data_IF_941404296330
#
_entry.id   IF_941404296330
#
_cell.length_a   1.000
_cell.length_b   1.000
_cell.length_c   1.000
_cell.angle_alpha   90.00
_cell.angle_beta   90.00
_cell.angle_gamma   90.00
#
_symmetry.space_group_name_H-M   'P 1'
#
loop_
_entity.id
_entity.type
_entity.pdbx_description
1 polymer ?
#
# COMPACT_ATOMS: atom_id res chain seq x y z
N UNK A 1 23.63 11.61 44.93
CA UNK A 1 22.53 10.83 44.40
C UNK A 1 22.18 10.97 42.86
N UNK A 2 22.45 9.52 42.14
CA UNK A 2 22.06 10.08 40.32
C UNK A 2 21.03 9.47 40.48
N UNK A 3 20.12 10.17 39.56
CA UNK A 3 18.90 9.85 39.18
C UNK A 3 19.27 9.22 37.85
N UNK A 4 18.51 8.25 37.66
CA UNK A 4 18.43 7.08 36.62
C UNK A 4 17.46 6.99 36.08
N UNK A 5 17.42 8.18 34.75
CA UNK A 5 16.42 8.08 33.93
C UNK A 5 16.69 6.70 33.04
N UNK A 6 15.57 6.19 33.47
CA UNK A 6 14.96 5.07 32.64
C UNK A 6 13.86 5.35 31.24
N UNK A 7 14.72 5.32 30.65
CA UNK A 7 14.71 5.30 28.92
C UNK A 7 13.30 3.96 28.90
N UNK A 8 12.29 4.44 29.05
CA UNK A 8 10.89 3.13 28.60
C UNK A 8 11.08 2.60 27.18
N UNK A 9 11.68 1.90 26.66
CA UNK A 9 11.55 1.33 25.48
C UNK A 9 10.31 0.67 25.23
N UNK A 10 9.17 1.66 25.09
CA UNK A 10 7.81 0.64 25.15
C UNK A 10 8.28 -0.04 23.67
N UNK A 11 7.60 -1.40 24.32
CA UNK A 11 7.66 -2.61 22.70
C UNK A 11 6.76 -1.96 21.99
N UNK A 12 6.57 -1.65 20.59
CA UNK A 12 5.74 -1.85 19.23
C UNK A 12 5.00 -3.09 19.44
N UNK A 13 3.43 -1.99 19.66
CA UNK A 13 2.20 -3.00 19.82
C UNK A 13 1.64 -3.13 18.31
N UNK A 14 0.97 -4.05 17.83
CA UNK A 14 -0.13 -4.43 16.73
C UNK A 14 -1.26 -2.89 16.86
N UNK A 15 -0.90 -2.28 15.84
CA UNK A 15 -2.37 -1.08 15.58
C UNK A 15 -3.70 -1.70 15.14
N UNK A 16 -3.31 -2.78 14.22
CA UNK A 16 -4.08 -3.13 12.92
C UNK A 16 -3.87 -4.39 12.70
N UNK A 17 -4.52 -5.34 12.43
CA UNK A 17 -4.40 -6.76 11.62
C UNK A 17 -5.24 -7.10 10.72
N UNK A 18 -5.29 -8.36 10.11
CA UNK A 18 -6.37 -8.58 9.09
C UNK A 18 -5.94 -9.32 7.42
N UNK A 19 -6.67 -9.36 7.10
CA UNK A 19 -6.26 -9.61 5.58
C UNK A 19 -6.70 -9.04 4.71
N UNK A 20 -5.43 -8.68 3.79
CA UNK A 20 -5.40 -8.21 2.77
C UNK A 20 -4.81 -8.42 1.70
N UNK A 21 -5.14 -7.73 0.23
CA UNK A 21 -4.77 -8.65 -1.25
C UNK A 21 -3.46 -7.66 -1.12
N UNK A 22 -2.03 -8.07 -1.49
CA UNK A 22 -0.84 -7.01 -1.02
C UNK A 22 -0.62 -7.34 -3.06
N UNK A 23 0.46 -6.44 -3.37
CA UNK A 23 0.75 -6.69 -4.93
C UNK A 23 2.21 -6.71 -4.95
N UNK A 24 2.73 -7.47 -5.70
CA UNK A 24 4.24 -7.90 -5.68
C UNK A 24 4.93 -6.60 -5.76
N UNK A 25 6.54 -6.40 -5.18
CA UNK A 25 7.34 -5.35 -5.54
C UNK A 25 8.08 -5.77 -6.88
N UNK A 26 8.27 -6.51 -7.19
CA UNK A 26 9.10 -6.98 -8.86
C UNK A 26 8.03 -7.12 -9.75
N UNK A 27 6.61 -6.94 -9.75
CA UNK A 27 6.00 -7.44 -11.02
C UNK A 27 5.44 -6.16 -11.67
N UNK A 28 6.41 -5.31 -11.96
CA UNK A 28 6.27 -4.03 -12.73
C UNK A 28 7.30 -3.81 -13.84
N UNK A 29 8.03 -5.42 -14.15
CA UNK A 29 8.83 -5.46 -15.63
C UNK A 29 8.46 -6.14 -16.80
N UNK A 30 8.52 -6.12 -17.37
CA UNK A 30 8.64 -6.08 -18.97
C UNK A 30 7.98 -7.64 -19.17
N UNK A 31 7.59 -8.83 -18.56
CA UNK A 31 7.25 -9.64 -18.47
C UNK A 31 6.74 -10.53 -16.91
N UNK A 32 6.70 -9.62 -16.03
CA UNK A 32 5.61 -10.07 -14.89
C UNK A 32 4.50 -9.88 -14.81
N UNK A 33 3.45 -10.42 -14.55
CA UNK A 33 2.28 -10.18 -14.25
C UNK A 33 2.27 -10.42 -12.67
N UNK A 34 1.40 -8.76 -12.51
CA UNK A 34 0.90 -8.43 -11.02
C UNK A 34 0.38 -9.31 -10.73
N UNK A 35 0.86 -10.49 -9.67
CA UNK A 35 0.28 -11.39 -8.90
C UNK A 35 -0.16 -10.70 -7.55
N UNK A 36 -1.27 -10.74 -7.57
CA UNK A 36 -1.63 -9.92 -5.89
C UNK A 36 -2.01 -11.76 -5.00
N UNK A 37 -1.60 -11.51 -3.84
CA UNK A 37 -1.16 -12.23 -3.10
C UNK A 37 -2.38 -11.95 -1.99
N UNK A 38 -3.14 -13.01 -1.36
CA UNK A 38 -4.17 -12.42 -0.29
C UNK A 38 -3.07 -12.90 0.88
N UNK A 39 -2.60 -11.56 1.97
CA UNK A 39 -1.69 -12.12 2.88
C UNK A 39 -2.79 -11.85 4.17
N UNK A 40 -2.17 -11.93 5.38
CA UNK A 40 -2.04 -11.97 6.84
C UNK A 40 -1.25 -10.76 7.15
N UNK A 41 -1.78 -9.70 7.32
CA UNK A 41 -1.29 -8.21 7.82
C UNK A 41 -1.20 -7.84 9.31
N UNK A 42 0.14 -7.44 9.58
CA UNK A 42 -0.06 -6.66 11.06
C UNK A 42 0.79 -5.43 10.43
N UNK A 43 -0.14 -4.17 11.18
CA UNK A 43 0.86 -2.98 11.20
C UNK A 43 1.09 -2.76 12.48
N UNK A 44 2.48 -2.32 13.01
CA UNK A 44 2.81 -2.11 14.51
C UNK A 44 2.82 -0.45 14.68
N UNK A 45 3.02 -0.01 15.72
CA UNK A 45 2.84 1.27 16.14
C UNK A 45 4.26 1.59 15.63
N UNK A 46 5.15 1.16 15.66
CA UNK A 46 6.71 1.72 15.09
C UNK A 46 6.79 1.63 13.32
N UNK A 47 5.73 2.26 12.71
CA UNK A 47 5.73 1.68 11.18
C UNK A 47 6.06 0.67 10.60
N UNK A 48 6.26 -0.55 11.37
CA UNK A 48 6.43 -1.61 10.41
C UNK A 48 5.12 -2.24 9.92
N UNK A 49 5.07 -2.46 8.78
CA UNK A 49 3.88 -3.97 8.46
C UNK A 49 4.77 -4.61 7.70
N UNK A 50 3.94 -6.12 8.31
CA UNK A 50 4.60 -7.55 8.67
C UNK A 50 3.41 -8.19 7.73
N UNK A 51 4.42 -8.99 6.96
CA UNK A 51 3.67 -10.04 6.05
C UNK A 51 3.12 -10.84 6.31
N UNK A 52 2.06 -12.16 6.25
CA UNK A 52 2.19 -13.66 6.97
C UNK A 52 1.04 -14.31 6.28
N UNK A 53 2.15 -15.77 5.27
CA UNK A 53 0.97 -16.27 4.87
C UNK A 53 -0.30 -16.48 5.05
N UNK A 54 -0.76 -16.70 6.61
CA UNK A 54 -1.93 -16.66 7.18
C UNK A 54 -2.23 -16.31 8.21
N UNK A 55 -2.79 -16.25 9.13
CA UNK A 55 -2.96 -15.91 10.66
C UNK A 55 -2.37 -16.66 11.52
N UNK A 56 -1.06 -16.44 11.76
CA UNK A 56 -0.35 -17.13 13.03
C UNK A 56 0.67 -18.43 11.68
N UNK A 57 0.59 -18.13 10.61
CA UNK A 57 1.03 -18.63 9.13
C UNK A 57 2.62 -18.04 9.19
N UNK A 58 3.56 -18.85 8.42
CA UNK A 58 4.72 -18.37 8.26
C UNK A 58 5.05 -17.12 7.74
N UNK A 59 5.88 -15.95 8.84
CA UNK A 59 6.61 -14.69 8.19
C UNK A 59 7.12 -15.02 6.31
N UNK A 60 6.55 -13.72 5.46
CA UNK A 60 6.89 -13.92 4.35
C UNK A 60 7.55 -12.35 3.99
N UNK A 61 7.80 -11.52 4.92
CA UNK A 61 8.46 -10.33 4.44
C UNK A 61 7.92 -9.05 5.92
N UNK A 62 8.28 -7.78 5.49
CA UNK A 62 8.07 -6.57 6.03
C UNK A 62 8.34 -5.33 4.93
N UNK A 63 7.55 -4.57 5.88
CA UNK A 63 8.05 -3.02 5.24
C UNK A 63 7.49 -1.80 6.35
N UNK A 64 9.14 -0.97 6.31
CA UNK A 64 9.15 0.12 6.90
C UNK A 64 8.29 1.08 6.14
N UNK A 65 7.26 1.44 6.84
CA UNK A 65 6.33 2.74 6.07
C UNK A 65 6.96 4.03 6.90
N UNK A 66 8.47 4.02 7.81
CA UNK A 66 8.59 5.18 8.29
C UNK A 66 8.78 5.75 6.81
N UNK A 67 9.23 5.85 5.76
CA UNK A 67 9.37 6.14 4.41
C UNK A 67 8.51 6.41 3.33
N UNK A 68 7.60 6.54 4.08
CA UNK A 68 6.30 6.62 3.36
C UNK A 68 5.78 8.28 3.23
N UNK A 69 5.83 9.43 2.50
CA UNK A 69 5.54 10.03 2.55
C UNK A 69 4.25 10.47 1.56
N UNK A 70 3.13 9.54 1.13
CA UNK A 70 2.16 9.79 0.76
C UNK A 70 1.50 8.65 0.41
N UNK A 71 0.37 8.70 1.02
CA UNK A 71 -0.79 8.16 0.36
C UNK A 71 -2.26 7.86 -0.34
N UNK A 72 -2.53 7.62 -1.18
CA UNK A 72 -3.91 7.44 -1.96
C UNK A 72 -4.74 6.19 -1.82
N UNK A 73 -6.01 6.80 -1.56
CA UNK A 73 -7.24 6.01 -1.03
C UNK A 73 -7.90 5.58 -2.75
N UNK A 74 -8.47 4.54 -3.32
CA UNK A 74 -8.80 4.20 -4.66
C UNK A 74 -8.01 4.92 -6.07
N UNK A 75 -6.85 4.59 -5.85
CA UNK A 75 -6.18 5.00 -6.78
C UNK A 75 -6.06 5.11 -8.27
N UNK A 76 -6.14 5.61 -9.38
CA UNK A 76 -6.83 5.33 -10.97
C UNK A 76 -6.46 4.66 -11.18
N UNK A 77 -4.95 4.46 -11.59
CA UNK A 77 -3.91 3.80 -12.44
C UNK A 77 -3.61 2.18 -11.73
N UNK A 78 -4.88 1.87 -10.68
CA UNK A 78 -5.16 0.85 -10.08
C UNK A 78 -6.65 0.08 -10.50
N UNK A 79 -7.30 0.48 -11.16
CA UNK A 79 -8.80 0.28 -11.65
C UNK A 79 -8.68 -0.86 -11.94
N UNK A 80 -9.72 -1.44 -11.65
CA UNK A 80 -10.03 -3.21 -11.82
C UNK A 80 -9.79 -3.19 -13.24
N UNK A 81 -8.30 -3.49 -13.87
CA UNK A 81 -8.78 -4.48 -15.18
C UNK A 81 -8.10 -5.77 -15.10
N UNK A 82 -8.86 -6.50 -15.71
CA UNK A 82 -9.14 -7.83 -15.40
C UNK A 82 -8.74 -9.02 -14.46
N UNK A 83 -8.61 -8.25 -13.77
CA UNK A 83 -8.06 -9.28 -12.12
C UNK A 83 -9.42 -9.60 -11.57
N UNK A 84 -9.62 -10.78 -11.75
CA UNK A 84 -11.22 -10.76 -10.60
C UNK A 84 -11.29 -11.03 -8.83
N UNK A 85 -10.12 -11.35 -8.78
CA UNK A 85 -9.58 -12.04 -7.62
C UNK A 85 -9.39 -10.94 -6.69
N UNK A 86 -9.14 -9.96 -6.65
CA UNK A 86 -9.12 -8.48 -5.58
C UNK A 86 -9.87 -7.88 -5.74
N UNK A 87 -10.31 -6.92 -4.57
CA UNK A 87 -11.51 -6.16 -4.75
C UNK A 87 -10.64 -4.84 -5.43
N UNK A 88 -11.80 -3.48 -5.51
CA UNK A 88 -11.34 -2.57 -6.06
C UNK A 88 -11.10 -1.46 -5.35
N UNK A 89 -11.13 -1.26 -3.79
CA UNK A 89 -10.85 -1.02 -2.54
C UNK A 89 -9.68 -0.83 -1.90
N UNK A 90 -8.78 -0.35 -3.10
CA UNK A 90 -7.28 -0.09 -2.46
C UNK A 90 -6.79 1.43 -1.65
N UNK A 91 -5.23 0.84 -1.84
CA UNK A 91 -4.59 1.85 -0.86
C UNK A 91 -3.19 1.83 -1.41
N UNK A 92 -2.13 3.05 -1.84
CA UNK A 92 -1.55 2.61 -2.30
C UNK A 92 -0.64 4.02 -1.48
N UNK A 93 0.93 3.55 -0.99
CA UNK A 93 1.85 4.01 -0.43
C UNK A 93 2.43 4.28 -0.89
N UNK A 94 3.07 5.85 -1.20
CA UNK A 94 4.26 6.65 -1.85
C UNK A 94 5.31 6.28 -1.24
N UNK A 95 6.53 5.59 -1.23
CA UNK A 95 7.68 5.33 -0.77
C UNK A 95 8.92 6.42 -1.77
N UNK A 96 10.02 6.74 -0.19
CA UNK A 96 10.96 7.58 -0.92
C UNK A 96 11.63 6.64 -1.73
N UNK A 97 11.49 5.65 -1.74
CA UNK A 97 12.43 4.75 -2.95
C UNK A 97 12.03 4.53 -3.96
N UNK A 98 11.08 5.26 -4.56
CA UNK A 98 10.47 5.15 -5.70
C UNK A 98 9.50 4.08 -5.53
N UNK A 99 9.43 3.10 -4.70
CA UNK A 99 8.57 2.23 -4.84
C UNK A 99 7.11 2.39 -4.05
N UNK A 100 6.31 1.72 -5.26
CA UNK A 100 4.57 1.82 -4.29
C UNK A 100 3.94 0.61 -4.01
N UNK A 101 3.89 0.47 -2.34
CA UNK A 101 3.10 -0.42 -2.14
C UNK A 101 1.56 -0.55 -2.29
N UNK A 102 0.89 -1.10 -2.86
CA UNK A 102 -0.28 -1.46 -3.17
C UNK A 102 -0.98 -2.54 -2.56
N UNK A 103 -2.14 -2.31 -1.47
CA UNK A 103 -2.80 -2.93 -0.60
C UNK A 103 -4.26 -2.94 -1.24
N UNK A 104 -4.97 -4.29 -1.52
CA UNK A 104 -6.86 -3.62 -1.52
C UNK A 104 -6.95 -4.83 -0.22
N UNK A 105 -8.28 -3.76 0.30
CA UNK A 105 -8.92 -4.28 1.36
C UNK A 105 -9.77 -5.19 0.95
N UNK A 106 -10.18 -5.90 1.92
CA UNK A 106 -11.90 -7.15 1.13
C UNK A 106 -13.06 -6.11 0.98
N UNK A 107 -13.15 -4.65 1.71
CA UNK A 107 -14.78 -3.83 1.25
C UNK A 107 -13.96 -2.82 1.95
N UNK A 108 -15.25 -1.95 1.36
CA UNK A 108 -14.75 -0.42 1.06
C UNK A 108 -14.63 -0.52 3.10
N UNK A 109 -15.62 -0.57 3.61
CA UNK A 109 -15.06 -0.10 5.49
C UNK A 109 -13.63 -0.95 5.68
N UNK A 110 -13.42 -1.77 4.61
CA UNK A 110 -12.00 -2.70 5.33
C UNK A 110 -10.89 -1.25 5.02
N UNK A 111 -11.19 -0.94 3.84
CA UNK A 111 -10.47 -0.04 3.35
C UNK A 111 -10.21 1.39 4.10
N UNK A 112 -10.94 1.51 4.50
CA UNK A 112 -11.35 3.28 5.32
C UNK A 112 -10.80 2.69 6.37
N UNK A 113 -10.91 1.30 7.52
CA UNK A 113 -10.32 1.15 8.74
C UNK A 113 -8.79 0.81 8.03
N UNK A 114 -8.05 0.63 7.50
CA UNK A 114 -6.68 0.39 7.12
C UNK A 114 -6.57 1.32 6.82
N UNK A 115 -6.90 2.84 6.18
CA UNK A 115 -6.61 3.86 5.86
C UNK A 115 -6.25 5.12 7.30
N UNK A 116 -7.20 4.45 7.96
CA UNK A 116 -7.13 5.12 8.68
C UNK A 116 -5.95 4.69 10.50
N UNK A 117 -5.94 3.83 10.21
CA UNK A 117 -4.57 2.80 10.66
C UNK A 117 -3.65 3.42 10.30
N UNK A 118 -3.25 3.53 8.82
CA UNK A 118 -2.16 3.92 8.52
C UNK A 118 -1.50 5.15 8.69
N UNK A 119 -2.32 6.05 8.85
CA UNK A 119 -2.97 7.72 8.99
C UNK A 119 -2.02 7.51 10.31
N UNK A 120 -3.24 6.69 11.57
CA UNK A 120 -1.75 7.13 12.77
C UNK A 120 -0.48 6.63 13.13
N UNK A 121 -0.33 5.50 12.22
CA UNK A 121 0.86 5.27 12.27
C UNK A 121 1.79 6.05 12.04
N UNK A 122 1.89 6.47 10.58
CA UNK A 122 2.56 7.37 9.84
C UNK A 122 2.27 8.93 9.65
N UNK A 123 1.09 9.30 9.79
CA UNK A 123 0.87 10.95 9.87
C UNK A 123 1.72 11.65 10.12
N UNK A 124 2.78 11.95 10.91
CA UNK A 124 3.37 12.79 11.03
C UNK A 124 4.51 13.05 9.81
N UNK A 125 4.92 11.84 8.78
CA UNK A 125 5.60 11.94 7.63
C UNK A 125 4.79 11.84 6.50
N UNK A 126 3.76 11.97 6.39
CA UNK A 126 2.96 11.99 5.58
C UNK A 126 2.95 13.61 5.01
N UNK A 127 3.42 14.39 4.90
CA UNK A 127 3.28 15.61 4.02
C UNK A 127 2.30 15.62 3.13
N UNK A 128 1.40 16.14 2.80
CA UNK A 128 0.28 15.99 1.90
C UNK A 128 1.07 16.71 0.71
N UNK A 129 1.33 15.73 -0.62
CA UNK A 129 1.44 16.92 -1.70
C UNK A 129 0.09 16.53 -2.34
N UNK A 130 -0.40 17.89 -2.73
CA UNK A 130 -1.75 17.92 -3.62
C UNK A 130 -1.31 17.34 -5.09
N UNK A 131 -1.99 16.51 -5.83
CA UNK A 131 -2.19 15.67 -7.01
C UNK A 131 -1.75 17.15 -7.42
N UNK A 132 -0.54 17.59 -7.86
CA UNK A 132 -0.30 18.54 -8.91
C UNK A 132 -0.48 18.91 -9.80
N UNK A 133 -1.99 19.36 -10.69
CA UNK A 133 -2.01 19.57 -12.05
C UNK A 133 -0.90 19.86 -12.62
N UNK A 134 -0.39 19.06 -12.99
CA UNK A 134 1.00 19.41 -13.91
C UNK A 134 0.62 18.39 -15.34
N UNK A 135 0.45 19.66 -16.54
CA UNK A 135 0.48 19.56 -17.98
C UNK A 135 -0.02 18.53 -18.11
N UNK A 136 -1.44 18.46 -19.19
CA UNK A 136 -1.96 18.24 -21.02
C UNK A 136 -0.62 17.29 -21.17
N UNK A 137 -1.11 15.90 -21.07
CA UNK A 137 -0.93 14.78 -21.70
C UNK A 137 -1.81 14.93 -22.89
N UNK A 138 -1.79 15.57 -24.17
CA UNK A 138 -2.51 15.85 -25.70
C UNK A 138 -3.10 14.85 -25.96
N UNK A 139 -4.59 14.62 -25.63
CA UNK A 139 -5.46 13.45 -26.75
C UNK A 139 -4.91 13.49 -27.68
N UNK A 140 -4.55 12.60 -27.93
CA UNK A 140 -4.12 11.79 -29.40
C UNK A 140 -5.17 10.88 -29.72
N UNK A 141 -6.57 11.29 -30.30
CA UNK A 141 -7.53 10.45 -30.87
C UNK A 141 -7.56 10.48 -32.33
N UNK A 142 -6.71 10.62 -33.04
CA UNK A 142 -6.52 10.32 -34.31
C UNK A 142 -6.67 8.70 -34.87
N UNK A 143 -7.18 7.82 -35.22
CA UNK A 143 -7.73 7.14 -35.83
C UNK A 143 -6.80 5.78 -36.72
N UNK A 144 -7.44 4.84 -36.51
CA UNK A 144 -8.38 4.41 -37.84
C UNK A 144 -6.90 3.46 -38.69
N UNK A 145 -7.54 2.05 -38.45
CA UNK A 145 -8.44 1.22 -39.42
C UNK A 145 -8.28 -0.59 -39.45
N UNK A 146 -9.65 -1.01 -39.22
CA UNK A 146 -9.85 -2.55 -39.66
C UNK A 146 -9.22 -2.79 -40.80
N UNK A 147 -8.26 -3.86 -40.96
CA UNK A 147 -8.35 -4.85 -42.20
C UNK A 147 -7.71 -6.08 -42.03
N UNK A 148 -8.65 -6.90 -41.92
CA UNK A 148 -8.82 -8.67 -42.35
C UNK A 148 -7.51 -8.42 -43.11
N UNK A 149 -6.96 -9.50 -43.39
CA UNK A 149 -6.76 -10.71 -44.40
C UNK A 149 -5.82 -12.20 -44.07
#
# INVERSE_FOLDING_TARGET
MAVDATSSCSTPSVVRSGLVFTKGQHEDGLFGRATWKLRYVELSSDSIMRYYAAKGGPFTGQVDLSQCYGMEVMPFDHSRTGNRLTSIYRIALKTTTKRRIVIAALSERGMNVWAGAMQSVVGPTLKAKSPTSSGTARFSIFRRVLRTL
#
